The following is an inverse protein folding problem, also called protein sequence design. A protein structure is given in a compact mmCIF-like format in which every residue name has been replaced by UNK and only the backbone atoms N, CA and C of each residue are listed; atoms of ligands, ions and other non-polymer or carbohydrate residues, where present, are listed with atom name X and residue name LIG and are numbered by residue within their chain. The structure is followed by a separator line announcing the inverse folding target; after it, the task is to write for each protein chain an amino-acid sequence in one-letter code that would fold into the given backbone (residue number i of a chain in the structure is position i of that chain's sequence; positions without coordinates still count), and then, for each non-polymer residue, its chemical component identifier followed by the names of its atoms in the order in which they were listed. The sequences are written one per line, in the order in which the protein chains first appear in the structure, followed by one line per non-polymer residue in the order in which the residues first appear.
data_IF_073048574575
#
_entry.id   IF_073048574575
#
_cell.length_a   1.000
_cell.length_b   1.000
_cell.length_c   1.000
_cell.angle_alpha   90.00
_cell.angle_beta   90.00
_cell.angle_gamma   90.00
#
_symmetry.space_group_name_H-M   'P 1'
#
loop_
_entity.id
_entity.type
_entity.pdbx_description
1 polymer ?
#
# COMPACT_ATOMS: atom_id res chain seq x y z
N UNK A 1 -51.34 -11.09 45.18
CA UNK A 1 -51.26 -10.02 44.15
C UNK A 1 -49.83 -8.89 44.77
N UNK A 2 -48.67 -9.70 43.83
CA UNK A 2 -47.69 -8.89 43.86
C UNK A 2 -46.89 -8.74 42.80
N UNK A 3 -47.31 -7.41 41.86
CA UNK A 3 -46.53 -7.11 40.53
C UNK A 3 -45.07 -7.54 40.82
N UNK A 4 -44.40 -8.19 40.38
CA UNK A 4 -42.86 -8.15 40.34
C UNK A 4 -42.30 -7.41 38.78
N UNK A 5 -41.40 -6.19 38.64
CA UNK A 5 -40.99 -5.40 38.13
C UNK A 5 -39.42 -5.77 37.66
N UNK A 6 -39.19 -6.27 36.57
CA UNK A 6 -37.85 -7.32 35.79
C UNK A 6 -37.39 -6.27 35.45
N UNK A 7 -35.89 -5.84 36.15
CA UNK A 7 -34.62 -4.90 35.61
C UNK A 7 -34.41 -5.64 34.39
N UNK A 8 -34.42 -5.38 33.20
CA UNK A 8 -33.30 -4.83 32.26
C UNK A 8 -32.03 -4.62 32.81
N UNK A 9 -31.12 -5.90 33.03
CA UNK A 9 -29.67 -5.27 33.14
C UNK A 9 -28.79 -5.43 32.04
N UNK A 10 -28.37 -3.48 31.66
CA UNK A 10 -27.45 -3.54 30.44
C UNK A 10 -25.62 -4.06 30.81
N UNK A 11 -25.09 -4.70 29.93
CA UNK A 11 -23.96 -5.47 30.50
C UNK A 11 -22.76 -4.23 30.27
N UNK A 12 -21.64 -4.72 31.44
CA UNK A 12 -20.72 -3.28 31.27
C UNK A 12 -20.13 -3.26 30.24
N UNK A 13 -19.80 -1.99 29.82
CA UNK A 13 -18.87 -1.50 28.91
C UNK A 13 -17.53 -2.08 29.38
N UNK A 14 -16.72 -2.83 28.68
CA UNK A 14 -15.27 -3.04 28.58
C UNK A 14 -14.56 -2.27 28.36
N UNK A 15 -13.88 -1.75 29.21
CA UNK A 15 -12.83 -1.17 29.09
C UNK A 15 -11.64 -1.90 29.23
N UNK A 16 -11.41 -2.11 27.44
CA UNK A 16 -9.52 -2.13 27.64
C UNK A 16 -8.97 -0.84 27.88
N UNK A 17 -8.07 -1.62 28.78
CA UNK A 17 -7.25 -1.56 29.32
C UNK A 17 -5.48 -1.43 28.34
N UNK A 18 -5.58 -0.77 27.34
CA UNK A 18 -4.22 -1.04 26.19
C UNK A 18 -3.25 -0.52 27.74
N UNK A 19 -1.99 -1.64 27.18
CA UNK A 19 -0.96 -1.83 27.30
C UNK A 19 -0.04 -0.16 26.72
N UNK A 20 0.55 0.68 27.85
CA UNK A 20 1.55 1.71 27.72
C UNK A 20 2.68 1.83 26.73
N UNK A 21 2.87 0.83 25.99
CA UNK A 21 4.33 0.37 25.58
C UNK A 21 4.63 0.82 24.54
N UNK A 22 3.96 1.29 23.63
CA UNK A 22 4.22 1.76 22.21
C UNK A 22 2.81 3.00 21.60
N UNK A 23 2.69 3.91 22.60
CA UNK A 23 1.93 5.22 22.05
C UNK A 23 3.79 6.32 21.93
N UNK A 24 3.57 6.38 21.03
CA UNK A 24 4.62 7.40 20.28
C UNK A 24 3.75 8.92 20.46
N UNK A 25 5.41 9.55 21.04
CA UNK A 25 5.42 11.09 21.54
C UNK A 25 4.14 11.82 20.80
N UNK A 26 4.10 11.73 19.67
CA UNK A 26 2.81 12.36 18.88
C UNK A 26 1.58 12.09 19.14
N UNK A 27 1.32 11.03 19.60
CA UNK A 27 -0.25 10.35 20.08
C UNK A 27 -0.10 11.45 21.69
N UNK A 28 0.62 11.03 22.26
CA UNK A 28 0.46 11.48 23.68
C UNK A 28 0.29 13.19 23.59
N UNK A 29 0.94 13.85 22.20
CA UNK A 29 0.54 15.13 22.17
C UNK A 29 -0.69 15.58 21.45
N UNK A 30 -1.05 14.50 20.80
CA UNK A 30 -2.55 14.74 20.43
C UNK A 30 -3.35 14.51 21.36
N UNK A 31 -3.37 13.60 21.95
CA UNK A 31 -4.64 13.42 23.26
C UNK A 31 -4.34 14.50 23.92
N UNK A 32 -3.34 15.17 24.52
CA UNK A 32 -2.98 16.26 25.52
C UNK A 32 -3.41 17.53 24.76
N UNK A 33 -3.37 17.80 23.24
CA UNK A 33 -4.07 19.05 23.03
C UNK A 33 -5.38 18.91 22.72
N UNK A 34 -6.21 17.45 22.63
CA UNK A 34 -7.62 17.07 22.56
C UNK A 34 -8.41 17.19 23.72
N UNK A 35 -7.44 16.79 24.63
CA UNK A 35 -8.19 16.96 26.31
C UNK A 35 -8.44 18.17 26.73
N UNK A 36 -7.38 19.46 26.26
CA UNK A 36 -7.45 20.70 26.65
C UNK A 36 -8.22 21.22 25.96
N UNK A 37 -8.75 21.11 25.22
CA UNK A 37 -9.89 21.87 24.20
C UNK A 37 -11.05 21.67 24.61
N UNK A 38 -11.65 20.64 24.98
CA UNK A 38 -12.60 20.64 26.14
C UNK A 38 -13.22 21.16 27.32
N UNK A 39 -12.10 21.99 27.89
CA UNK A 39 -12.03 22.58 29.11
C UNK A 39 -11.77 24.40 29.12
N UNK A 40 -11.78 24.69 27.95
CA UNK A 40 -11.59 26.39 27.80
C UNK A 40 -12.57 26.93 26.93
N UNK A 41 -13.62 27.52 26.97
CA UNK A 41 -14.51 28.43 26.38
C UNK A 41 -13.85 29.59 25.45
N UNK A 42 -12.91 29.96 25.35
CA UNK A 42 -12.01 30.98 24.97
C UNK A 42 -11.08 30.90 24.39
N UNK A 43 -10.58 29.72 22.95
CA UNK A 43 -9.60 29.28 22.23
C UNK A 43 -10.34 29.62 21.08
N UNK A 44 -9.52 30.48 20.14
CA UNK A 44 -10.16 30.78 18.74
C UNK A 44 -10.11 29.15 18.12
N UNK A 45 -11.28 29.15 17.14
CA UNK A 45 -12.17 28.13 16.43
C UNK A 45 -10.60 27.25 15.91
N UNK A 46 -10.76 26.00 16.23
CA UNK A 46 -10.01 24.92 15.73
C UNK A 46 -9.62 24.95 14.69
N UNK A 47 -8.87 24.57 14.00
CA UNK A 47 -7.94 24.65 12.73
C UNK A 47 -8.89 24.27 11.42
N UNK A 48 -9.85 25.01 10.81
CA UNK A 48 -11.11 24.49 9.69
C UNK A 48 -9.81 24.21 8.98
N UNK A 49 -9.88 22.82 8.22
CA UNK A 49 -9.64 21.97 7.37
C UNK A 49 -10.03 22.54 6.30
N UNK A 50 -10.28 23.23 5.21
CA UNK A 50 -10.75 23.44 3.79
C UNK A 50 -10.15 22.53 2.82
N UNK A 51 -10.85 21.62 1.73
CA UNK A 51 -10.51 20.82 0.87
C UNK A 51 -11.49 21.32 -0.06
N UNK A 52 -11.15 22.54 -1.21
CA UNK A 52 -12.30 23.31 -2.03
C UNK A 52 -13.45 23.64 -1.70
N UNK A 53 -14.42 22.93 -1.86
CA UNK A 53 -15.80 23.40 -0.97
C UNK A 53 -16.00 22.80 0.53
N UNK A 54 -15.24 21.79 0.82
CA UNK A 54 -15.93 21.18 2.12
C UNK A 54 -15.14 21.90 3.12
N UNK A 55 -15.60 21.45 3.67
CA UNK A 55 -15.05 22.01 5.60
C UNK A 55 -14.81 20.58 6.62
N UNK A 56 -13.88 20.26 7.26
CA UNK A 56 -13.87 19.02 8.16
C UNK A 56 -13.13 19.77 9.11
N UNK A 57 -14.29 18.91 10.50
CA UNK A 57 -13.82 18.42 11.90
C UNK A 57 -12.51 17.49 11.50
N UNK A 58 -11.53 17.79 12.16
CA UNK A 58 -10.12 16.89 12.55
C UNK A 58 -10.53 16.12 13.59
N UNK A 59 -11.04 14.63 13.69
CA UNK A 59 -11.34 13.75 14.66
C UNK A 59 -10.44 12.88 15.31
N UNK A 60 -9.24 12.39 14.57
CA UNK A 60 -8.28 11.58 15.26
C UNK A 60 -7.12 11.06 14.34
N UNK A 61 -6.31 10.83 14.88
CA UNK A 61 -5.21 10.12 13.62
C UNK A 61 -5.68 8.51 13.20
N UNK A 62 -5.31 8.20 12.47
CA UNK A 62 -6.09 6.78 11.66
C UNK A 62 -4.35 5.85 11.60
N UNK A 63 -3.30 6.75 11.52
CA UNK A 63 -2.06 6.19 10.65
C UNK A 63 -1.00 7.21 10.35
N UNK A 64 0.40 7.21 10.64
CA UNK A 64 1.43 7.54 10.69
C UNK A 64 2.55 6.88 9.69
N UNK A 65 3.28 7.66 7.89
CA UNK A 65 3.85 7.25 7.57
C UNK A 65 5.48 8.33 7.20
N UNK A 66 6.30 7.87 6.68
CA UNK A 66 7.99 8.67 6.90
C UNK A 66 7.31 10.33 6.71
N UNK A 67 6.85 10.09 5.78
CA UNK A 67 6.08 12.00 4.90
C UNK A 67 4.78 12.06 5.32
N UNK A 68 3.73 11.46 5.64
CA UNK A 68 2.47 11.10 5.58
C UNK A 68 2.02 11.16 7.15
N UNK A 69 0.59 11.76 7.15
CA UNK A 69 -0.44 11.52 8.48
C UNK A 69 -1.66 11.24 7.29
N UNK A 70 -2.16 10.07 7.73
CA UNK A 70 -3.52 9.96 7.56
C UNK A 70 -4.84 10.13 9.40
N UNK A 71 -5.80 11.20 9.05
CA UNK A 71 -6.41 11.28 10.05
C UNK A 71 -8.17 10.93 9.62
N UNK A 72 -8.93 10.31 11.00
CA UNK A 72 -9.82 10.62 10.30
C UNK A 72 -10.82 11.83 10.72
N UNK A 73 -11.71 12.22 9.94
CA UNK A 73 -12.05 13.88 9.39
C UNK A 73 -13.54 13.67 8.93
N UNK A 74 -14.29 14.75 9.87
CA UNK A 74 -16.00 14.37 9.63
C UNK A 74 -16.09 15.92 8.75
N UNK A 75 -17.02 15.55 7.89
CA UNK A 75 -17.79 16.84 6.94
C UNK A 75 -18.60 17.52 7.77
N UNK A 76 -18.27 18.94 7.67
CA UNK A 76 -19.16 19.75 8.63
C UNK A 76 -20.63 19.98 8.50
N UNK A 77 -20.79 19.76 6.82
CA UNK A 77 -22.13 19.87 6.13
C UNK A 77 -23.04 18.83 6.38
N UNK A 78 -22.22 17.02 5.98
CA UNK A 78 -22.94 16.42 5.86
C UNK A 78 -22.87 15.45 6.99
N UNK A 79 -21.95 15.72 8.05
CA UNK A 79 -21.71 14.63 9.23
C UNK A 79 -20.39 13.36 8.16
N UNK A 80 -20.83 13.34 7.57
CA UNK A 80 -19.59 11.94 6.97
C UNK A 80 -18.27 11.60 7.20
N UNK A 81 -17.84 11.02 7.36
CA UNK A 81 -16.45 10.34 7.79
C UNK A 81 -15.72 10.05 6.40
N UNK A 82 -14.45 10.35 6.40
CA UNK A 82 -13.63 10.09 5.71
C UNK A 82 -11.96 10.43 6.08
N UNK A 83 -11.49 9.58 5.43
CA UNK A 83 -9.87 8.95 5.62
C UNK A 83 -9.29 10.42 5.05
N UNK A 84 -8.12 11.23 5.56
CA UNK A 84 -7.61 12.13 4.98
C UNK A 84 -6.28 12.17 5.13
N UNK A 85 -5.34 11.52 4.10
CA UNK A 85 -4.00 11.49 3.75
C UNK A 85 -3.29 13.00 3.41
N UNK A 86 -2.12 13.65 4.84
CA UNK A 86 -1.65 14.72 4.53
C UNK A 86 -0.35 14.29 4.28
N UNK A 87 -0.30 14.63 3.17
CA UNK A 87 2.06 13.98 2.55
C UNK A 87 2.33 15.52 2.80
N UNK A 88 3.59 15.85 3.77
CA UNK A 88 4.07 16.81 3.98
C UNK A 88 4.88 16.54 2.67
N UNK A 89 5.41 18.06 1.54
CA UNK A 89 6.54 17.97 0.53
C UNK A 89 7.65 18.84 0.80
N UNK A 90 8.58 18.37 2.04
CA UNK A 90 9.90 18.88 2.57
C UNK A 90 10.62 19.94 1.51
N UNK A 91 10.94 19.34 0.00
CA UNK A 91 11.71 18.97 -0.83
C UNK A 91 11.16 19.53 -2.02
N UNK A 92 10.13 20.74 -1.66
CA UNK A 92 10.01 21.80 -2.79
C UNK A 92 8.67 21.45 -3.66
N UNK A 93 9.30 21.70 -5.32
CA UNK A 93 8.17 21.17 -6.31
C UNK A 93 8.15 19.35 -6.27
N UNK A 94 9.43 19.28 -6.20
CA UNK A 94 9.86 17.95 -6.80
C UNK A 94 9.23 16.26 -5.64
N UNK A 95 8.95 16.97 -4.22
CA UNK A 95 8.19 16.57 -3.40
C UNK A 95 6.35 16.76 -3.61
N UNK A 96 6.41 17.74 -4.17
CA UNK A 96 4.54 17.80 -4.68
C UNK A 96 4.67 16.78 -6.07
N UNK A 97 5.43 16.76 -6.66
CA UNK A 97 5.63 16.07 -8.28
C UNK A 97 5.05 14.56 -7.63
N UNK A 98 6.13 14.35 -6.75
CA UNK A 98 5.48 12.83 -6.42
C UNK A 98 4.65 12.73 -5.37
N UNK A 99 3.65 13.18 -4.50
CA UNK A 99 2.95 13.23 -4.29
C UNK A 99 1.65 13.26 -5.14
N UNK A 100 1.99 14.15 -5.86
CA UNK A 100 0.91 13.86 -7.31
C UNK A 100 0.52 12.72 -7.97
N UNK A 101 1.98 12.12 -8.34
CA UNK A 101 1.51 11.11 -8.63
C UNK A 101 0.82 10.41 -8.02
N UNK A 102 0.80 9.85 -6.87
CA UNK A 102 0.05 9.12 -6.09
C UNK A 102 -1.95 9.55 -6.58
N UNK A 103 -1.94 10.50 -6.48
CA UNK A 103 -3.50 11.50 -6.70
C UNK A 103 -3.33 10.70 -8.04
N UNK A 104 -2.56 10.73 -9.52
CA UNK A 104 -2.72 10.72 -10.73
C UNK A 104 -3.19 8.69 -10.46
N UNK A 105 -2.48 8.11 -10.02
CA UNK A 105 -2.78 7.10 -9.39
C UNK A 105 -3.94 6.21 -9.17
N UNK A 106 -4.74 6.82 -8.58
CA UNK A 106 -6.20 6.58 -8.01
C UNK A 106 -7.20 7.17 -8.94
N UNK A 107 -7.26 7.85 -9.46
CA UNK A 107 -7.62 8.13 -11.19
C UNK A 107 -7.98 7.32 -12.18
N UNK A 108 -6.76 6.28 -12.33
CA UNK A 108 -6.27 5.30 -13.40
C UNK A 108 -7.27 4.06 -13.61
N UNK A 109 -7.46 3.91 -11.78
CA UNK A 109 -8.63 2.41 -11.46
C UNK A 109 -9.97 2.96 -10.78
N UNK A 110 -10.55 4.31 -10.91
CA UNK A 110 -11.89 4.73 -10.20
C UNK A 110 -12.89 3.96 -10.68
N UNK A 111 -12.80 2.82 -11.65
CA UNK A 111 -13.81 2.35 -11.54
C UNK A 111 -14.20 0.65 -10.92
N UNK A 112 -12.86 0.49 -10.69
CA UNK A 112 -12.90 -1.15 -9.88
C UNK A 112 -13.15 -1.03 -8.05
N UNK A 113 -14.78 -2.09 -8.36
CA UNK A 113 -15.00 -1.71 -6.79
C UNK A 113 -14.10 -2.70 -5.69
N UNK A 114 -12.60 -3.54 -5.96
CA UNK A 114 -11.90 -3.80 -4.66
C UNK A 114 -10.14 -2.73 -4.99
N UNK A 115 -10.52 -1.69 -5.64
CA UNK A 115 -9.48 -0.62 -5.61
C UNK A 115 -9.79 0.71 -4.89
N UNK A 116 -9.24 0.94 -3.78
CA UNK A 116 -9.54 2.72 -3.29
C UNK A 116 -9.69 3.79 -4.58
N UNK A 117 -10.15 4.77 -4.26
CA UNK A 117 -10.28 5.97 -5.01
C UNK A 117 -10.69 7.02 -4.19
N UNK A 118 -9.60 8.43 -4.91
CA UNK A 118 -9.71 9.33 -4.21
C UNK A 118 -11.03 10.14 -4.59
N UNK A 119 -11.55 10.59 -3.08
CA UNK A 119 -12.87 11.88 -3.45
C UNK A 119 -12.63 13.32 -4.01
N UNK A 120 -11.48 13.06 -3.18
CA UNK A 120 -10.93 14.79 -3.81
C UNK A 120 -9.62 15.17 -3.34
N UNK A 121 -8.64 16.30 -3.57
CA UNK A 121 -7.16 16.42 -3.15
C UNK A 121 -6.87 18.15 -3.16
N UNK A 122 -6.08 18.41 -3.05
CA UNK A 122 -5.68 19.93 -2.88
C UNK A 122 -3.86 20.23 -2.11
N UNK A 123 -3.60 21.10 -3.03
CA UNK A 123 -2.17 21.67 -2.35
C UNK A 123 -2.07 22.48 -1.68
N UNK A 124 -2.24 22.84 -0.66
CA UNK A 124 -1.70 23.71 0.42
C UNK A 124 -0.13 24.40 0.65
N UNK A 125 0.34 25.71 0.28
CA UNK A 125 1.03 25.99 0.89
C UNK A 125 1.27 26.67 2.49
N UNK A 126 1.86 26.26 3.27
CA UNK A 126 2.04 26.89 4.56
C UNK A 126 2.49 27.91 4.55
N UNK A 127 1.06 29.05 4.47
CA UNK A 127 1.88 30.25 5.00
C UNK A 127 3.00 30.33 6.48
N UNK A 128 4.32 30.44 6.46
CA UNK A 128 4.97 30.08 8.03
C UNK A 128 4.64 31.28 8.24
N UNK A 129 4.40 31.55 9.76
CA UNK A 129 4.68 32.56 10.70
C UNK A 129 4.82 33.96 9.95
N UNK A 130 4.67 35.09 10.63
CA UNK A 130 5.11 36.28 10.00
C UNK A 130 6.63 36.69 11.05
N UNK A 131 7.36 35.59 10.85
CA UNK A 131 9.08 36.26 11.26
C UNK A 131 9.80 35.94 10.01
N UNK A 132 9.58 36.77 9.20
CA UNK A 132 10.71 36.72 7.73
C UNK A 132 12.13 36.90 8.59
N UNK A 133 13.27 35.74 8.45
CA UNK A 133 14.37 36.31 8.33
C UNK A 133 14.56 36.39 6.59
N UNK A 134 15.03 37.35 6.19
CA UNK A 134 15.93 37.44 5.25
C UNK A 134 16.58 36.27 4.27
N UNK A 135 15.67 35.51 3.80
CA UNK A 135 16.59 34.26 2.85
C UNK A 135 15.54 33.12 2.37
N UNK A 136 15.19 33.27 0.99
CA UNK A 136 14.24 32.70 0.64
C UNK A 136 14.00 31.38 0.36
N UNK A 137 13.04 31.05 1.52
CA UNK A 137 12.53 29.73 1.99
C UNK A 137 10.75 29.60 0.95
N UNK A 138 10.89 29.19 -0.06
CA UNK A 138 9.88 28.95 -0.30
C UNK A 138 8.34 28.20 0.49
N UNK A 139 7.89 28.42 1.10
CA UNK A 139 6.95 27.70 2.53
C UNK A 139 6.80 26.40 1.92
N UNK A 140 6.90 25.73 2.76
CA UNK A 140 6.75 23.98 2.59
C UNK A 140 5.64 23.56 2.05
N UNK A 141 5.15 22.99 1.09
CA UNK A 141 4.29 22.92 0.62
C UNK A 141 3.12 21.33 1.21
N UNK A 142 2.15 21.15 1.16
CA UNK A 142 1.22 19.99 1.87
C UNK A 142 0.45 19.25 0.60
N UNK A 143 0.19 18.11 0.40
CA UNK A 143 -1.05 17.60 -0.39
C UNK A 143 -1.60 16.67 0.43
N UNK A 144 -3.17 17.13 0.39
CA UNK A 144 -4.41 16.73 1.05
C UNK A 144 -5.06 15.45 0.18
N UNK A 145 -5.18 14.30 0.69
CA UNK A 145 -5.68 13.90 -0.37
C UNK A 145 -6.73 13.12 0.66
N UNK A 146 -8.42 13.46 0.08
CA UNK A 146 -9.52 12.75 0.44
C UNK A 146 -10.17 11.43 0.35
N UNK A 147 -10.53 10.45 1.31
CA UNK A 147 -10.12 8.81 0.91
C UNK A 147 -11.54 8.79 1.38
N UNK A 148 -12.18 7.37 1.05
CA UNK A 148 -13.20 6.90 1.66
C UNK A 148 -12.36 6.55 3.25
N UNK A 149 -13.33 6.41 4.19
CA UNK A 149 -13.75 6.04 5.17
C UNK A 149 -14.20 4.43 5.72
N UNK A 150 -13.45 3.32 5.64
CA UNK A 150 -13.81 1.98 6.16
C UNK A 150 -14.30 1.57 7.72
N UNK A 151 -15.08 1.61 8.29
CA UNK A 151 -15.30 1.73 9.59
C UNK A 151 -14.41 0.36 10.14
N UNK A 152 -14.42 -1.19 9.41
CA UNK A 152 -14.37 -2.20 9.95
C UNK A 152 -12.59 -2.58 9.90
N UNK A 153 -12.16 -1.32 9.74
CA UNK A 153 -10.04 -1.62 9.09
C UNK A 153 -9.80 -2.12 7.83
N UNK A 154 -8.73 -2.58 8.60
CA UNK A 154 -8.16 -3.27 7.81
C UNK A 154 -7.54 -4.86 7.71
N UNK A 155 -6.83 -5.45 7.12
CA UNK A 155 -7.37 -7.20 7.76
C UNK A 155 -6.00 -7.26 8.52
N UNK A 156 -4.96 -6.53 8.80
CA UNK A 156 -3.91 -6.64 10.02
C UNK A 156 -4.76 -6.18 11.34
N UNK A 157 -5.87 -5.28 11.13
CA UNK A 157 -6.99 -5.10 12.13
C UNK A 157 -7.81 -6.49 12.54
N UNK A 158 -7.95 -7.31 11.54
CA UNK A 158 -9.17 -8.22 11.28
C UNK A 158 -7.83 -9.64 12.04
N UNK A 159 -6.40 -10.03 11.50
CA UNK A 159 -5.54 -10.78 12.11
C UNK A 159 -5.15 -10.23 13.82
N UNK A 160 -5.08 -9.37 14.17
CA UNK A 160 -4.83 -8.60 15.70
C UNK A 160 -5.67 -9.20 16.39
N UNK A 161 -7.54 -8.94 16.06
CA UNK A 161 -8.63 -9.11 16.64
C UNK A 161 -8.60 -10.64 16.80
N UNK A 162 -8.36 -11.53 15.25
CA UNK A 162 -8.10 -13.11 16.01
C UNK A 162 -6.72 -13.43 16.99
N UNK A 163 -5.88 -13.00 16.61
CA UNK A 163 -4.78 -13.21 17.73
C UNK A 163 -5.13 -12.89 18.98
N UNK A 164 -5.49 -11.93 19.38
CA UNK A 164 -6.68 -12.20 20.36
C UNK A 164 -7.59 -12.45 21.50
N UNK A 165 -8.33 -12.96 20.47
CA UNK A 165 -9.72 -13.54 20.88
C UNK A 165 -9.41 -15.28 20.61
N UNK A 166 -8.23 -15.84 20.22
CA UNK A 166 -8.09 -16.94 19.49
C UNK A 166 -8.63 -17.86 18.56
N UNK A 167 -9.13 -16.93 17.74
CA UNK A 167 -10.04 -16.99 16.71
C UNK A 167 -9.41 -17.18 15.30
N UNK A 168 -9.68 -17.89 14.22
CA UNK A 168 -9.03 -17.66 12.62
C UNK A 168 -9.86 -17.28 11.88
N UNK A 169 -9.65 -17.17 10.72
CA UNK A 169 -10.34 -16.91 9.65
C UNK A 169 -11.10 -17.85 9.27
N UNK A 170 -12.13 -17.70 8.89
CA UNK A 170 -12.98 -18.67 7.58
C UNK A 170 -11.93 -19.18 6.35
N UNK A 171 -11.43 -19.97 6.30
CA UNK A 171 -10.74 -20.26 4.86
C UNK A 171 -11.00 -20.41 3.64
N UNK A 172 -12.51 -20.16 3.26
CA UNK A 172 -13.14 -19.99 2.10
C UNK A 172 -13.62 -18.35 2.04
N UNK A 173 -13.99 -17.93 3.20
CA UNK A 173 -14.26 -16.84 3.32
C UNK A 173 -12.90 -15.99 3.01
N UNK A 174 -11.81 -16.33 3.68
CA UNK A 174 -10.47 -15.40 3.40
C UNK A 174 -10.02 -15.69 1.92
N UNK A 175 -10.34 -16.94 1.48
CA UNK A 175 -9.98 -17.02 -0.20
C UNK A 175 -10.84 -16.02 -1.03
N UNK A 176 -12.28 -15.92 -0.50
CA UNK A 176 -13.09 -14.83 -1.61
C UNK A 176 -12.55 -13.48 -1.01
N UNK A 177 -11.96 -13.21 -0.03
CA UNK A 177 -11.32 -12.00 -0.02
C UNK A 177 -10.03 -11.85 -0.61
N UNK A 178 -9.23 -12.84 -0.84
CA UNK A 178 -7.90 -13.25 -1.83
C UNK A 178 -8.23 -12.76 -3.06
N UNK A 179 -9.24 -13.65 -3.35
CA UNK A 179 -9.98 -13.21 -5.16
C UNK A 179 -10.32 -12.04 -5.35
N UNK A 180 -10.76 -11.04 -4.68
CA UNK A 180 -10.97 -9.39 -4.81
C UNK A 180 -9.80 -9.11 -4.65
N UNK A 181 -8.66 -9.28 -4.07
CA UNK A 181 -7.32 -8.07 -4.16
C UNK A 181 -6.61 -8.59 -5.36
N UNK A 182 -6.76 -10.56 -5.74
CA UNK A 182 -6.22 -10.94 -6.80
C UNK A 182 -7.00 -10.14 -8.49
N UNK A 183 -7.96 -9.69 -7.77
CA UNK A 183 -8.75 -8.98 -8.91
C UNK A 183 -8.22 -7.66 -9.32
N UNK A 184 -8.04 -7.34 -7.99
CA UNK A 184 -7.55 -5.44 -7.80
C UNK A 184 -6.42 -5.68 -8.96
N UNK A 185 -5.43 -6.81 -8.41
CA UNK A 185 -4.44 -6.83 -8.86
C UNK A 185 -4.13 -6.77 -10.64
N UNK A 186 -5.10 -7.47 -10.82
CA UNK A 186 -5.51 -7.83 -12.32
C UNK A 186 -5.98 -6.55 -13.07
N UNK A 187 -6.59 -6.07 -12.81
CA UNK A 187 -6.62 -4.80 -13.52
C UNK A 187 -5.62 -3.78 -13.01
N UNK A 188 -4.69 -3.75 -12.67
CA UNK A 188 -3.39 -3.02 -13.03
C UNK A 188 -2.39 -3.51 -13.87
N UNK A 189 -2.23 -4.84 -13.70
CA UNK A 189 -1.44 -6.02 -14.18
C UNK A 189 -1.38 -5.96 -15.60
N UNK A 190 -3.03 -5.92 -16.18
CA UNK A 190 -3.80 -5.48 -17.35
C UNK A 190 -4.17 -4.21 -17.63
N UNK A 191 -3.41 -3.18 -16.93
CA UNK A 191 -4.24 -1.87 -17.23
C UNK A 191 -4.05 -1.45 -18.95
N UNK A 192 -4.78 -0.89 -19.39
CA UNK A 192 -4.71 0.05 -20.87
C UNK A 192 -5.08 0.86 -20.98
N UNK A 193 -4.11 2.01 -21.65
CA UNK A 193 -4.05 3.32 -21.44
C UNK A 193 -5.99 3.61 -22.29
N UNK A 194 -6.62 4.52 -21.74
CA UNK A 194 -7.68 4.99 -21.93
C UNK A 194 -7.60 6.33 -23.35
N UNK A 195 -8.55 5.51 -24.19
CA UNK A 195 -8.70 7.03 -24.98
C UNK A 195 -9.04 8.24 -24.97
N UNK A 196 -8.37 8.75 -24.58
CA UNK A 196 -8.02 10.47 -24.78
C UNK A 196 -7.32 11.09 -24.04
N UNK A 197 -6.44 10.35 -23.09
CA UNK A 197 -5.55 10.35 -21.93
C UNK A 197 -4.48 11.02 -22.56
N UNK A 198 -4.03 10.61 -23.62
CA UNK A 198 -2.65 11.16 -24.28
C UNK A 198 -2.79 12.03 -24.93
N UNK A 199 -4.34 12.51 -25.25
CA UNK A 199 -4.29 13.56 -25.48
C UNK A 199 -4.27 15.34 -25.14
N UNK A 200 -4.60 14.63 -23.79
CA UNK A 200 -4.20 15.77 -22.66
C UNK A 200 -2.78 15.83 -22.28
N UNK A 201 -2.52 15.44 -21.78
CA UNK A 201 -0.84 15.34 -22.28
C UNK A 201 -0.16 16.18 -23.34
N UNK A 202 -0.32 15.62 -24.68
CA UNK A 202 0.54 16.42 -25.72
C UNK A 202 0.13 17.67 -25.61
N UNK A 203 -1.39 17.87 -25.76
CA UNK A 203 -1.69 19.59 -25.19
C UNK A 203 -1.41 21.00 -24.34
N UNK A 204 -0.91 19.52 -23.29
CA UNK A 204 0.22 20.17 -21.84
C UNK A 204 1.08 20.38 -22.00
N UNK A 205 2.27 19.65 -22.99
CA UNK A 205 3.49 19.62 -23.18
C UNK A 205 3.54 20.56 -24.36
N UNK A 206 2.65 20.80 -25.60
CA UNK A 206 2.55 21.74 -26.86
C UNK A 206 2.60 22.93 -25.95
N UNK A 207 1.30 23.38 -24.55
CA UNK A 207 1.59 24.77 -24.18
C UNK A 207 2.72 25.32 -23.30
N UNK A 208 3.34 24.13 -22.89
CA UNK A 208 5.08 24.81 -22.54
C UNK A 208 5.72 24.96 -23.23
N UNK A 209 5.97 24.42 -24.39
CA UNK A 209 6.94 24.49 -25.41
C UNK A 209 6.43 26.13 -26.19
N UNK A 210 4.95 26.59 -26.24
CA UNK A 210 4.56 28.19 -26.33
C UNK A 210 5.04 28.74 -25.77
N UNK A 211 4.80 28.41 -24.09
CA UNK A 211 5.27 29.68 -23.36
C UNK A 211 6.80 29.81 -23.22
N UNK A 212 7.43 28.97 -23.49
CA UNK A 212 9.16 29.27 -23.15
C UNK A 212 9.51 29.55 -24.77
N UNK A 213 9.36 30.11 -25.90
CA UNK A 213 9.42 30.44 -26.96
C UNK A 213 8.72 32.06 -26.97
N UNK A 214 7.95 32.49 -26.17
CA UNK A 214 7.76 33.83 -26.27
C UNK A 214 8.60 34.61 -24.78
N UNK A 215 8.96 33.89 -23.92
CA UNK A 215 9.97 33.93 -22.59
C UNK A 215 11.74 35.04 -23.98
N UNK A 216 12.13 33.49 -24.89
CA UNK A 216 13.73 33.94 -24.85
C UNK A 216 13.61 35.44 -26.10
N UNK A 217 12.34 35.67 -26.60
CA UNK A 217 12.33 36.64 -28.08
C UNK A 217 12.43 38.03 -27.59
N UNK A 218 12.81 38.43 -25.69
CA UNK A 218 13.08 39.54 -25.39
C UNK A 218 14.28 39.70 -24.83
N UNK A 219 15.73 39.05 -24.73
CA UNK A 219 17.02 39.10 -24.32
C UNK A 219 17.94 38.87 -25.74
N UNK A 220 18.13 39.69 -26.58
CA UNK A 220 19.69 39.90 -27.69
C UNK A 220 19.89 41.46 -26.77
N UNK A 221 21.04 40.89 -25.73
CA UNK A 221 21.67 42.15 -26.35
C UNK A 221 23.31 41.59 -26.17
N UNK A 222 24.16 41.93 -26.96
CA UNK A 222 25.68 41.14 -27.43
C UNK A 222 26.76 41.38 -26.08
N UNK A 223 27.67 41.22 -26.83
CA UNK A 223 28.64 40.18 -25.62
C UNK A 223 30.06 41.17 -25.02
N UNK A 224 31.15 40.29 -24.12
CA UNK A 224 32.87 40.40 -24.92
C UNK A 224 32.93 39.27 -24.03
N UNK A 225 33.92 38.50 -24.86
CA UNK A 225 35.19 37.16 -24.55
C UNK A 225 35.68 37.64 -22.83
N UNK A 226 36.41 36.41 -22.58
CA UNK A 226 37.30 36.16 -21.93
C UNK A 226 37.60 34.92 -21.69
N UNK A 227 38.50 34.02 -22.48
CA UNK A 227 39.17 33.04 -21.91
C UNK A 227 40.40 32.51 -20.93
N UNK A 228 39.60 31.12 -20.19
CA UNK A 228 40.94 30.65 -19.51
C UNK A 228 40.36 28.84 -19.49
N UNK A 229 40.73 28.04 -19.75
CA UNK A 229 41.39 26.86 -19.48
C UNK A 229 40.31 26.29 -18.38
N UNK A 230 39.43 25.50 -18.09
CA UNK A 230 39.98 23.92 -18.56
C UNK A 230 40.37 23.05 -17.48
N UNK A 231 38.84 22.22 -16.91
CA UNK A 231 38.68 20.64 -16.87
C UNK A 231 37.78 20.09 -17.08
N UNK A 232 37.41 19.10 -17.98
CA UNK A 232 36.67 18.17 -18.15
C UNK A 232 36.02 17.68 -17.42
N UNK A 233 34.93 17.74 -16.11
CA UNK A 233 34.14 16.60 -15.90
C UNK A 233 32.88 16.57 -16.67
N UNK A 234 33.36 15.24 -17.22
CA UNK A 234 31.96 14.91 -17.99
C UNK A 234 30.74 14.25 -16.58
N UNK A 235 30.07 15.25 -16.15
CA UNK A 235 29.18 14.92 -14.86
C UNK A 235 28.12 14.50 -15.95
N UNK A 236 28.19 13.34 -16.61
CA UNK A 236 27.09 12.50 -17.26
C UNK A 236 25.60 12.35 -15.94
N UNK A 237 24.94 13.40 -16.47
CA UNK A 237 23.67 13.52 -15.97
C UNK A 237 22.80 12.23 -16.05
N UNK A 238 23.16 11.31 -15.00
CA UNK A 238 22.79 10.00 -15.12
C UNK A 238 21.13 10.04 -14.67
N UNK A 239 20.14 10.04 -16.11
CA UNK A 239 18.81 10.35 -16.13
C UNK A 239 17.86 9.56 -14.71
N UNK A 240 16.96 10.39 -14.00
CA UNK A 240 16.27 9.87 -13.27
C UNK A 240 15.74 8.60 -13.23
N UNK A 241 15.43 7.60 -12.78
CA UNK A 241 14.49 6.20 -12.65
C UNK A 241 13.14 6.58 -13.71
N UNK A 242 12.37 7.21 -12.81
CA UNK A 242 11.16 7.56 -13.65
C UNK A 242 11.47 8.09 -15.35
N UNK A 243 12.42 9.02 -15.68
CA UNK A 243 12.87 9.11 -16.92
C UNK A 243 13.25 8.22 -17.92
N UNK A 244 14.19 7.29 -17.62
CA UNK A 244 14.61 5.46 -18.15
C UNK A 244 13.15 4.99 -18.11
N UNK A 245 12.49 4.94 -17.42
CA UNK A 245 11.22 3.26 -17.08
C UNK A 245 9.93 4.32 -18.13
N UNK A 246 9.91 5.42 -17.97
CA UNK A 246 8.99 5.97 -18.63
C UNK A 246 9.09 6.22 -20.15
N UNK A 247 10.45 6.35 -20.47
CA UNK A 247 11.20 6.03 -22.35
C UNK A 247 10.90 4.59 -23.02
N UNK A 248 11.04 3.88 -21.85
CA UNK A 248 10.34 2.59 -22.36
C UNK A 248 9.25 2.16 -22.60
N UNK A 249 8.51 2.85 -22.13
CA UNK A 249 6.88 2.97 -22.75
C UNK A 249 6.31 4.12 -23.82
N UNK A 250 6.99 5.19 -23.58
CA UNK A 250 7.14 6.14 -24.73
C UNK A 250 6.83 5.15 -26.04
N UNK A 251 5.61 5.16 -26.39
CA UNK A 251 4.74 4.80 -27.23
C UNK A 251 3.57 4.07 -27.48
N UNK A 252 3.24 3.70 -26.59
CA UNK A 252 1.88 2.57 -25.80
C UNK A 252 1.19 3.77 -27.00
N UNK A 253 0.00 3.14 -27.92
CA UNK A 253 -1.26 3.94 -28.45
C UNK A 253 -2.22 3.89 -27.74
N UNK A 254 -3.40 4.49 -28.09
CA UNK A 254 -4.37 4.48 -26.89
C UNK A 254 -5.05 2.73 -27.27
N UNK A 255 -5.63 2.55 -25.90
CA UNK A 255 -5.93 0.75 -25.78
C UNK A 255 -4.71 -0.05 -25.32
N UNK A 256 -3.25 0.53 -26.05
CA UNK A 256 -2.29 -0.17 -25.69
C UNK A 256 -1.98 -0.79 -24.17
N UNK A 257 -1.88 -2.39 -23.77
CA UNK A 257 -0.87 -2.47 -22.76
C UNK A 257 0.22 -1.77 -21.82
N UNK A 258 -0.50 -1.53 -20.86
CA UNK A 258 0.73 -0.50 -19.67
C UNK A 258 0.44 -1.17 -18.58
N UNK A 259 1.05 -2.44 -18.03
CA UNK A 259 0.91 -2.62 -16.96
C UNK A 259 1.43 -1.90 -15.46
N UNK A 260 1.01 -2.09 -14.34
CA UNK A 260 1.93 -1.33 -13.04
C UNK A 260 1.65 -2.63 -12.27
N UNK A 261 2.66 -2.46 -11.36
CA UNK A 261 2.89 -3.47 -10.06
C UNK A 261 2.67 -2.35 -8.81
N UNK A 262 1.89 -2.74 -7.70
CA UNK A 262 0.99 -2.21 -6.81
C UNK A 262 2.49 -2.08 -6.02
N UNK A 263 3.46 -3.00 -5.58
CA UNK A 263 4.77 -3.11 -4.77
C UNK A 263 4.35 -3.18 -3.39
N UNK A 264 3.55 -2.56 -2.59
CA UNK A 264 3.21 -2.99 -1.39
C UNK A 264 2.43 -3.63 -1.12
N UNK A 265 1.87 -4.60 -1.11
CA UNK A 265 0.66 -5.20 -1.28
C UNK A 265 0.84 -5.93 0.72
N UNK A 266 0.19 -5.90 1.55
CA UNK A 266 -0.14 -6.17 2.31
C UNK A 266 -1.16 -6.02 3.33
N UNK A 267 -1.64 -7.00 4.89
CA UNK A 267 -2.86 -6.66 5.46
C UNK A 267 -2.81 -5.15 5.52
N UNK A 268 -1.86 -4.40 6.15
CA UNK A 268 -2.24 -3.17 6.49
C UNK A 268 -2.89 -2.58 5.43
N UNK A 269 -2.77 -2.97 3.98
CA UNK A 269 -3.10 -2.22 2.95
C UNK A 269 -4.47 -2.77 2.29
N UNK A 270 -5.49 -3.16 2.86
CA UNK A 270 -5.93 -3.97 2.31
C UNK A 270 -7.06 -3.59 3.34
N UNK A 271 -8.08 -2.68 3.19
CA UNK A 271 -9.38 -2.70 3.91
C UNK A 271 -10.44 -3.57 4.00
N UNK A 272 -11.32 -3.53 4.28
CA UNK A 272 -12.41 -4.59 4.45
C UNK A 272 -13.58 -3.35 4.20
N UNK A 273 -14.41 -3.45 3.37
CA UNK A 273 -15.85 -2.91 3.19
C UNK A 273 -17.00 -3.03 4.25
N UNK A 274 -17.82 -1.89 4.74
CA UNK A 274 -18.87 -1.75 5.38
C UNK A 274 -19.52 -3.44 5.22
N UNK A 275 -20.16 -4.11 4.14
CA UNK A 275 -20.21 -5.32 4.34
C UNK A 275 -19.77 -6.87 4.46
N UNK A 276 -18.41 -6.19 5.28
CA UNK A 276 -17.53 -7.33 5.55
C UNK A 276 -17.15 -8.22 5.02
N UNK A 277 -17.14 -7.85 3.35
CA UNK A 277 -16.79 -9.05 2.66
C UNK A 277 -15.87 -8.87 1.29
N UNK A 278 -16.39 -7.20 1.08
CA UNK A 278 -15.46 -6.88 -0.60
C UNK A 278 -13.88 -5.96 0.22
N UNK A 279 -12.93 -6.50 -0.43
CA UNK A 279 -11.81 -6.09 0.29
C UNK A 279 -11.36 -5.10 -0.62
N UNK A 280 -10.47 -3.69 -0.53
CA UNK A 280 -10.60 -2.62 -0.79
C UNK A 280 -8.98 -2.49 -0.93
N UNK A 281 -8.03 -2.38 -1.98
CA UNK A 281 -6.98 -2.56 -1.70
C UNK A 281 -6.19 -1.00 -2.00
N UNK A 282 -5.50 -0.62 -1.12
CA UNK A 282 -5.26 1.01 -0.70
C UNK A 282 -3.66 1.05 -1.21
N UNK A 283 -3.40 2.48 -0.83
CA UNK A 283 -2.09 2.84 -0.81
C UNK A 283 -1.56 2.56 -2.07
N UNK A 284 -1.54 3.43 -3.03
CA UNK A 284 -1.24 3.75 -4.69
C UNK A 284 -0.08 4.71 -4.28
N UNK A 285 0.61 5.00 -3.53
CA UNK A 285 2.03 5.14 -3.59
C UNK A 285 3.25 4.94 -3.49
N UNK A 286 3.12 3.57 -3.58
CA UNK A 286 4.23 2.50 -4.28
C UNK A 286 4.11 2.41 -6.15
N UNK A 287 3.01 2.34 -6.37
CA UNK A 287 2.64 1.55 -7.60
C UNK A 287 3.82 2.24 -8.96
N UNK A 288 3.86 1.54 -9.48
CA UNK A 288 5.34 1.88 -10.49
C UNK A 288 5.14 1.17 -11.61
N UNK A 289 5.30 1.46 -12.75
CA UNK A 289 4.81 0.80 -14.39
C UNK A 289 6.04 -0.37 -14.25
N UNK A 290 5.72 -1.51 -15.01
CA UNK A 290 6.13 -2.83 -15.43
C UNK A 290 5.62 -3.52 -16.46
N UNK A 291 6.31 -4.27 -17.34
CA UNK A 291 8.03 -4.56 -16.58
C UNK A 291 9.21 -3.49 -16.01
N UNK A 292 10.04 -3.87 -15.64
CA UNK A 292 11.17 -2.71 -15.45
C UNK A 292 12.56 -3.66 -16.07
N UNK A 293 13.28 -3.33 -17.28
CA UNK A 293 14.50 -4.18 -17.75
C UNK A 293 15.31 -3.56 -17.15
N UNK A 294 16.49 -3.73 -16.02
CA UNK A 294 17.44 -3.55 -15.53
C UNK A 294 18.69 -3.80 -16.62
N UNK A 295 18.42 -2.23 -17.22
CA UNK A 295 19.78 -2.10 -18.04
C UNK A 295 21.06 -1.37 -17.93
N UNK A 296 20.94 -1.33 -16.52
CA UNK A 296 22.61 -0.64 -15.93
C UNK A 296 22.47 -1.17 -14.19
N UNK A 297 23.32 -0.66 -13.56
CA UNK A 297 24.05 -1.36 -12.40
C UNK A 297 23.38 0.03 -11.35
N UNK A 298 23.25 1.08 -11.59
CA UNK A 298 22.92 2.78 -11.37
C UNK A 298 21.05 2.16 -11.56
N UNK A 299 20.74 1.63 -12.39
CA UNK A 299 19.04 1.32 -12.54
C UNK A 299 18.92 0.07 -11.35
N UNK A 300 19.70 -0.46 -11.35
CA UNK A 300 19.30 -2.07 -10.35
C UNK A 300 19.62 -1.13 -9.23
N UNK A 301 20.13 -0.25 -8.71
CA UNK A 301 20.35 0.65 -7.41
C UNK A 301 19.08 0.96 -7.21
N UNK A 302 18.38 2.01 -8.15
CA UNK A 302 17.72 2.86 -7.92
C UNK A 302 16.11 2.23 -7.75
N UNK A 303 16.36 0.76 -8.11
CA UNK A 303 15.22 0.40 -8.24
C UNK A 303 14.89 -0.45 -6.60
N UNK A 304 16.08 -0.97 -6.62
CA UNK A 304 16.55 -1.34 -4.90
C UNK A 304 16.01 -0.61 -3.80
N UNK A 305 16.84 0.59 -3.98
CA UNK A 305 16.42 1.79 -2.86
C UNK A 305 15.21 2.26 -2.83
N UNK A 306 14.54 2.37 -4.28
CA UNK A 306 12.75 2.56 -3.75
C UNK A 306 12.11 1.52 -3.76
N UNK A 307 12.72 0.15 -3.40
CA UNK A 307 11.80 -0.37 -2.84
C UNK A 307 11.91 -0.83 -1.50
N UNK A 308 13.09 -0.30 -1.14
CA UNK A 308 13.55 -0.48 0.53
C UNK A 308 12.72 1.31 1.24
N UNK A 309 12.29 2.12 0.18
CA UNK A 309 11.59 3.31 0.95
C UNK A 309 10.14 2.80 0.72
N UNK A 310 9.85 2.19 -0.45
CA UNK A 310 8.13 2.27 -0.80
C UNK A 310 7.31 0.65 -0.29
N UNK A 311 8.26 -0.24 -0.14
CA UNK A 311 7.33 -1.44 0.05
C UNK A 311 7.99 -2.33 1.22
N UNK A 312 7.29 -2.20 2.17
CA UNK A 312 7.31 -3.09 3.52
C UNK A 312 7.95 -4.94 3.15
N UNK A 313 9.17 -4.53 4.21
CA UNK A 313 10.09 -5.83 4.03
C UNK A 313 9.88 -7.11 4.28
N UNK A 314 9.02 -7.37 5.25
CA UNK A 314 8.31 -8.91 5.73
C UNK A 314 7.39 -9.42 4.26
N UNK A 315 6.92 -8.82 3.41
CA UNK A 315 6.10 -8.64 2.27
C UNK A 315 6.85 -9.01 0.54
N UNK A 316 8.00 -7.98 0.84
CA UNK A 316 8.74 -7.54 -0.33
C UNK A 316 9.43 -8.81 -1.21
N UNK A 317 8.65 -9.16 -2.29
CA UNK A 317 9.76 -9.96 -3.10
C UNK A 317 11.47 -10.02 -3.21
N UNK A 318 12.28 -11.38 -3.17
CA UNK A 318 13.52 -11.39 -2.70
C UNK A 318 14.18 -10.67 -3.98
N UNK A 319 13.95 -10.43 -5.41
CA UNK A 319 14.25 -9.84 -6.63
C UNK A 319 14.33 -8.33 -6.40
N UNK A 320 13.38 -7.64 -4.78
CA UNK A 320 13.73 -6.10 -4.63
C UNK A 320 15.14 -6.19 -3.58
N UNK A 321 15.20 -7.08 -3.17
CA UNK A 321 16.71 -7.49 -2.30
C UNK A 321 17.66 -7.12 -2.78
N UNK A 322 18.17 -7.60 -4.27
CA UNK A 322 19.67 -7.58 -4.40
C UNK A 322 18.84 -8.20 -5.99
N UNK A 323 18.89 -6.60 -6.62
CA UNK A 323 18.63 -6.34 -7.88
C UNK A 323 19.33 -6.41 -8.80
N UNK A 324 19.47 -6.82 -10.06
CA UNK A 324 20.56 -7.58 -10.61
C UNK A 324 20.49 -6.98 -12.02
N UNK A 325 21.79 -6.25 -12.47
CA UNK A 325 21.75 -6.13 -13.89
C UNK A 325 21.20 -7.04 -15.22
N UNK A 326 20.25 -6.58 -15.81
CA UNK A 326 19.68 -7.78 -16.79
C UNK A 326 18.63 -9.02 -16.16
N UNK A 327 18.25 -8.55 -15.37
CA UNK A 327 16.86 -9.26 -14.73
C UNK A 327 15.74 -7.55 -15.84
N UNK A 328 14.86 -8.27 -15.15
CA UNK A 328 13.43 -7.79 -14.98
C UNK A 328 12.48 -7.88 -13.89
N UNK A 329 12.16 -7.05 -13.37
CA UNK A 329 11.16 -6.85 -12.51
C UNK A 329 10.05 -6.88 -13.16
N UNK A 330 8.94 -7.42 -12.78
CA UNK A 330 7.78 -7.45 -13.44
C UNK A 330 6.33 -7.70 -12.49
N UNK A 331 5.54 -7.75 -12.76
CA UNK A 331 3.91 -8.03 -11.56
C UNK A 331 4.11 -8.95 -10.61
N UNK A 332 4.90 -10.18 -11.29
CA UNK A 332 4.94 -11.36 -9.58
C UNK A 332 5.56 -10.78 -8.70
N UNK A 333 5.99 -9.33 -8.58
CA UNK A 333 6.51 -8.90 -7.10
C UNK A 333 5.28 -9.12 -6.17
N UNK A 334 4.03 -8.70 -6.84
CA UNK A 334 2.66 -8.64 -6.25
C UNK A 334 2.16 -10.16 -6.38
N UNK A 335 2.16 -10.97 -6.43
CA UNK A 335 1.67 -12.57 -6.50
C UNK A 335 2.44 -12.99 -5.48
N UNK A 336 3.80 -12.22 -5.20
CA UNK A 336 4.90 -12.71 -4.02
C UNK A 336 4.19 -12.04 -2.87
N UNK A 337 3.94 -10.60 -2.60
CA UNK A 337 3.36 -10.24 -1.75
C UNK A 337 1.84 -10.60 -1.31
N UNK A 338 1.50 -11.07 -2.20
CA UNK A 338 -0.30 -11.46 -1.85
C UNK A 338 0.05 -12.94 -1.10
N UNK A 339 0.86 -13.67 -1.33
CA UNK A 339 1.06 -14.86 -0.77
C UNK A 339 1.51 -15.10 0.22
N UNK A 340 2.84 -13.64 1.16
CA UNK A 340 2.62 -13.90 1.99
C UNK A 340 1.93 -13.06 3.13
N UNK A 341 0.77 -11.92 2.14
CA UNK A 341 -0.21 -11.45 2.99
C UNK A 341 -1.57 -12.75 3.43
N UNK A 342 -1.77 -13.64 2.64
CA UNK A 342 -2.31 -14.63 2.79
C UNK A 342 -1.68 -15.81 3.70
N UNK A 343 -1.00 -16.14 3.84
CA UNK A 343 -0.09 -16.69 4.96
C UNK A 343 -0.06 -15.87 6.21
N UNK A 344 -0.20 -14.44 6.65
CA UNK A 344 0.05 -14.25 7.63
C UNK A 344 -1.68 -13.95 7.90
N UNK A 345 -2.74 -13.85 6.71
CA UNK A 345 -3.98 -14.03 7.69
C UNK A 345 -4.30 -15.80 8.22
N UNK A 346 -3.78 -16.13 7.79
CA UNK A 346 -3.91 -18.46 8.04
C UNK A 346 -2.76 -18.60 9.79
N UNK A 347 -1.82 -17.84 9.86
CA UNK A 347 -1.17 -18.02 10.99
C UNK A 347 -0.77 -17.24 11.72
N UNK A 348 -1.10 -15.64 11.48
CA UNK A 348 -1.01 -14.02 12.41
C UNK A 348 0.25 -13.50 12.08
N UNK A 349 1.20 -13.85 11.11
CA UNK A 349 2.67 -13.03 11.34
C UNK A 349 2.92 -13.48 9.78
N UNK A 350 3.69 -12.61 9.09
CA UNK A 350 4.40 -13.07 7.90
C UNK A 350 4.99 -14.48 8.16
N UNK A 351 5.45 -14.85 6.60
CA UNK A 351 6.15 -16.42 6.60
C UNK A 351 7.47 -16.24 7.03
N UNK A 352 8.17 -14.74 6.39
CA UNK A 352 9.74 -14.55 6.79
C UNK A 352 10.02 -14.34 8.47
N UNK A 353 9.01 -13.25 8.52
CA UNK A 353 8.81 -12.82 10.27
C UNK A 353 8.78 -14.04 11.20
N UNK A 354 7.55 -14.76 10.85
CA UNK A 354 7.61 -16.16 12.11
C UNK A 354 8.96 -17.00 11.80
N UNK A 355 10.07 -17.14 10.76
CA UNK A 355 10.58 -18.33 10.31
C UNK A 355 11.45 -17.62 10.77
N UNK A 356 11.95 -16.17 10.51
CA UNK A 356 13.28 -14.95 11.30
C UNK A 356 13.34 -15.27 13.28
N UNK A 357 11.82 -15.13 13.64
CA UNK A 357 11.76 -15.46 14.79
C UNK A 357 12.15 -16.67 15.64
N UNK A 358 12.14 -17.34 14.60
CA UNK A 358 12.24 -19.36 14.99
C UNK A 358 13.43 -19.46 14.57
N UNK A 359 14.41 -19.16 14.24
CA UNK A 359 15.66 -19.18 13.60
C UNK A 359 16.55 -18.36 14.15
N UNK A 360 15.93 -17.00 14.87
CA UNK A 360 17.15 -16.08 15.11
C UNK A 360 18.15 -15.51 13.86
N UNK A 361 17.56 -15.27 12.59
CA UNK A 361 18.05 -15.54 11.30
C UNK A 361 17.97 -14.07 10.94
N UNK A 362 18.42 -13.31 9.96
CA UNK A 362 17.93 -12.34 9.26
C UNK A 362 16.35 -12.74 8.55
N UNK A 363 15.51 -11.66 8.54
CA UNK A 363 14.32 -11.64 7.65
C UNK A 363 14.98 -11.68 6.05
N UNK A 364 15.58 -10.66 5.73
CA UNK A 364 16.21 -10.90 4.60
C UNK A 364 16.58 -11.75 3.89
N UNK A 365 17.79 -12.33 4.39
CA UNK A 365 18.40 -13.67 4.23
C UNK A 365 16.95 -15.06 4.02
N UNK A 366 16.25 -14.87 4.89
CA UNK A 366 14.86 -15.76 5.10
C UNK A 366 14.20 -15.68 3.69
N UNK A 367 13.96 -14.06 3.24
CA UNK A 367 13.18 -13.92 1.64
C UNK A 367 14.15 -14.59 0.98
N UNK A 368 15.75 -14.38 0.58
CA UNK A 368 16.30 -14.43 -0.63
C UNK A 368 16.90 -15.85 -0.52
N UNK A 369 16.42 -16.73 0.80
CA UNK A 369 16.81 -18.10 0.66
C UNK A 369 15.56 -19.18 0.42
N UNK A 370 14.04 -18.17 0.29
CA UNK A 370 13.04 -18.94 0.21
C UNK A 370 12.79 -20.22 1.84
N UNK A 371 13.41 -19.67 2.42
CA UNK A 371 13.49 -20.01 3.65
C UNK A 371 11.67 -19.72 4.96
N UNK A 372 10.86 -20.49 4.61
CA UNK A 372 9.45 -20.28 5.13
C UNK A 372 8.57 -21.75 5.49
N UNK A 373 8.02 -21.69 6.11
CA UNK A 373 7.10 -22.97 6.67
C UNK A 373 5.68 -22.80 7.35
N UNK A 374 4.81 -23.53 7.30
CA UNK A 374 3.55 -23.25 8.09
C UNK A 374 4.03 -24.34 9.18
N UNK A 375 3.55 -23.40 10.10
CA UNK A 375 3.35 -24.11 11.74
C UNK A 375 3.50 -25.58 11.85
N UNK A 376 2.84 -26.33 11.50
CA UNK A 376 1.87 -27.86 11.36
C UNK A 376 3.21 -28.66 10.20
N UNK A 377 4.18 -27.99 9.34
CA UNK A 377 4.88 -28.74 8.48
C UNK A 377 5.80 -29.55 9.09
N UNK A 378 6.02 -30.88 9.03
CA UNK A 378 7.29 -31.66 9.82
C UNK A 378 8.36 -31.02 9.48
N UNK A 379 9.83 -30.65 10.27
CA UNK A 379 11.26 -30.72 10.08
C UNK A 379 11.47 -31.21 8.84
N UNK A 380 11.87 -30.29 8.13
CA UNK A 380 12.75 -30.68 6.57
C UNK A 380 11.74 -30.86 5.24
N UNK A 381 10.53 -30.71 5.99
CA UNK A 381 9.65 -30.13 4.29
C UNK A 381 10.22 -28.34 3.75
N UNK A 382 10.39 -27.75 4.40
CA UNK A 382 10.96 -26.66 3.27
C UNK A 382 12.02 -26.57 2.75
N UNK A 383 12.90 -27.30 1.36
CA UNK A 383 13.42 -26.57 0.43
C UNK A 383 12.50 -26.94 -0.96
N UNK A 384 12.00 -25.81 -1.19
CA UNK A 384 11.68 -25.89 -2.76
C UNK A 384 12.20 -26.88 -4.11
N UNK A 385 11.78 -27.70 -3.79
CA UNK A 385 11.66 -28.71 -4.75
C UNK A 385 10.62 -29.59 -4.74
N UNK A 386 9.32 -29.32 -5.13
CA UNK A 386 8.17 -30.16 -5.73
C UNK A 386 8.63 -31.36 -5.89
N UNK A 387 8.20 -32.46 -5.44
CA UNK A 387 8.16 -34.07 -5.32
C UNK A 387 6.81 -34.33 -5.09
N UNK A 388 5.97 -34.23 -5.59
CA UNK A 388 4.77 -34.71 -5.01
C UNK A 388 4.71 -36.09 -5.25
N UNK A 389 4.85 -37.43 -3.83
CA UNK A 389 4.52 -38.34 -3.80
C UNK A 389 3.04 -38.48 -3.14
N UNK A 390 2.63 -39.62 -3.79
CA UNK A 390 1.15 -40.12 -3.11
C UNK A 390 1.74 -41.06 -1.41
N UNK A 391 1.35 -40.25 -0.89
CA UNK A 391 1.50 -40.91 0.60
C UNK A 391 -0.31 -40.93 0.99
N UNK A 392 -0.58 -42.28 1.25
CA UNK A 392 -2.05 -42.85 1.47
C UNK A 392 -1.17 -43.40 3.13
N UNK A 393 -2.27 -42.04 3.91
CA UNK A 393 -2.25 -42.23 5.45
C UNK A 393 -3.09 -41.06 6.07
N UNK A 394 -3.97 -42.00 6.42
CA UNK A 394 -4.97 -40.89 7.05
C UNK A 394 -4.58 -40.25 8.84
N UNK A 395 -3.85 -39.19 8.15
CA UNK A 395 -3.23 -38.44 9.51
C UNK A 395 -4.29 -37.88 10.23
N UNK A 396 -4.74 -37.83 11.30
CA UNK A 396 -5.70 -37.31 12.11
C UNK A 396 -5.57 -35.63 12.15
N UNK A 397 -6.47 -35.42 11.56
CA UNK A 397 -6.51 -33.91 11.36
C UNK A 397 -6.68 -33.50 13.00
N UNK A 398 -5.58 -32.63 13.45
CA UNK A 398 -5.94 -32.00 14.24
C UNK A 398 -6.83 -30.78 14.10
N UNK A 399 -7.62 -30.67 15.52
CA UNK A 399 -8.82 -29.33 14.97
C UNK A 399 -7.96 -28.05 15.04
N UNK A 400 -7.85 -27.13 13.96
CA UNK A 400 -7.28 -26.17 13.86
C UNK A 400 -5.92 -25.93 12.88
N UNK A 401 -5.83 -27.23 11.97
CA UNK A 401 -4.36 -27.08 11.31
C UNK A 401 -5.33 -26.69 10.23
N UNK A 402 -4.19 -25.28 9.27
CA UNK A 402 -4.52 -24.75 7.97
C UNK A 402 -4.19 -25.71 6.45
N UNK A 403 -5.54 -26.18 6.01
CA UNK A 403 -6.34 -26.60 5.20
C UNK A 403 -4.41 -26.92 4.13
N UNK A 404 -4.32 -28.16 3.47
CA UNK A 404 -3.49 -28.38 1.96
C UNK A 404 -3.96 -27.66 1.34
N UNK A 405 -5.51 -27.14 1.13
CA UNK A 405 -5.88 -26.36 0.01
C UNK A 405 -5.58 -24.78 0.17
N UNK A 406 -5.51 -24.52 1.24
CA UNK A 406 -5.04 -22.52 1.28
C UNK A 406 -3.13 -22.92 1.54
N UNK A 407 -2.84 -23.63 1.84
CA UNK A 407 -1.41 -23.79 2.15
C UNK A 407 -0.62 -23.55 0.66
N UNK A 408 -1.72 -24.93 -0.13
CA UNK A 408 -0.84 -25.05 -1.88
C UNK A 408 -1.07 -23.44 -2.71
N UNK A 409 -2.17 -22.54 -2.15
CA UNK A 409 -1.48 -21.28 -3.05
C UNK A 409 -1.00 -20.44 -2.53
N UNK A 410 -0.67 -20.83 -1.27
CA UNK A 410 0.48 -20.02 -0.57
C UNK A 410 2.22 -20.57 -0.97
N UNK A 411 2.07 -21.27 -1.47
CA UNK A 411 3.44 -21.76 -1.66
C UNK A 411 3.55 -22.00 -3.40
N UNK A 412 2.31 -21.97 -3.78
CA UNK A 412 2.47 -21.35 -5.78
C UNK A 412 2.52 -19.90 -5.66
N UNK A 413 2.58 -18.89 -4.88
CA UNK A 413 2.68 -17.67 -4.31
C UNK A 413 4.29 -17.49 -4.41
N UNK A 414 4.78 -18.29 -3.01
CA UNK A 414 6.04 -18.09 -2.56
C UNK A 414 7.02 -18.97 -3.20
N UNK A 415 7.28 -18.63 -4.56
CA UNK A 415 8.59 -19.15 -5.20
C UNK A 415 9.41 -18.07 -5.50
N UNK A 416 10.66 -18.48 -4.98
CA UNK A 416 11.80 -17.74 -4.90
C UNK A 416 12.10 -16.91 -6.95
N UNK A 417 11.87 -17.86 -7.62
CA UNK A 417 11.84 -17.30 -9.18
C UNK A 417 10.81 -17.08 -9.57
N UNK A 418 10.91 -15.59 -10.04
CA UNK A 418 9.71 -15.02 -10.29
C UNK A 418 9.06 -15.79 -11.83
N UNK A 419 9.27 -16.65 -12.03
CA UNK A 419 9.29 -17.20 -13.63
C UNK A 419 7.96 -18.66 -12.80
N UNK A 420 8.70 -18.93 -11.92
CA UNK A 420 7.81 -20.50 -11.29
C UNK A 420 6.38 -19.91 -10.28
N UNK A 421 6.66 -18.80 -10.64
CA UNK A 421 4.79 -18.16 -9.29
C UNK A 421 4.10 -18.09 -11.12
N UNK A 422 2.79 -17.95 -10.57
CA UNK A 422 1.34 -17.93 -11.50
C UNK A 422 1.24 -16.45 -11.83
N UNK A 423 1.04 -16.47 -13.09
CA UNK A 423 0.63 -14.58 -13.61
C UNK A 423 -0.52 -15.02 -12.85
N UNK A 424 -1.52 -13.66 -12.86
CA UNK A 424 -2.79 -13.08 -12.25
C UNK A 424 -3.79 -13.63 -12.55
N UNK A 425 -4.00 -14.29 -14.21
CA UNK A 425 -4.91 -14.90 -14.26
C UNK A 425 -4.81 -16.52 -13.86
N UNK A 426 -4.01 -17.13 -13.82
CA UNK A 426 -3.42 -18.43 -13.23
C UNK A 426 -3.73 -18.30 -12.22
N UNK A 427 -3.23 -17.09 -10.72
CA UNK A 427 -3.15 -17.33 -9.52
C UNK A 427 -5.07 -17.12 -9.28
N UNK A 428 -5.74 -16.09 -9.87
CA UNK A 428 -7.23 -16.24 -9.71
C UNK A 428 -8.11 -17.21 -9.99
N UNK A 429 -7.21 -18.11 -11.18
CA UNK A 429 -8.18 -19.37 -11.46
C UNK A 429 -8.14 -20.23 -9.98
N UNK A 430 -6.57 -20.81 -9.78
CA UNK A 430 -6.15 -21.36 -8.71
C UNK A 430 -6.88 -21.15 -7.60
N UNK A 431 -6.66 -19.45 -7.07
CA UNK A 431 -8.17 -19.43 -5.98
C UNK A 431 -9.60 -19.92 -5.90
N UNK A 432 -10.08 -19.52 -7.39
CA UNK A 432 -11.50 -19.94 -7.79
C UNK A 432 -11.51 -21.59 -7.23
N UNK A 433 -10.46 -22.28 -7.97
CA UNK A 433 -10.87 -23.79 -8.03
C UNK A 433 -10.73 -24.05 -6.24
N UNK A 434 -9.81 -23.70 -5.41
CA UNK A 434 -9.53 -23.64 -4.18
C UNK A 434 -10.85 -23.47 -2.93
N UNK A 435 -11.72 -22.41 -3.54
CA UNK A 435 -13.05 -21.70 -2.94
C UNK A 435 -14.18 -23.11 -2.74
N UNK A 436 -13.92 -23.64 -4.45
CA UNK A 436 -14.92 -24.54 -5.33
C UNK A 436 -14.98 -25.72 -3.94
N UNK A 437 -13.30 -26.62 -4.12
CA UNK A 437 -13.12 -27.51 -3.09
C UNK A 437 -13.01 -27.07 -1.36
N UNK A 438 -12.89 -25.53 -1.07
CA UNK A 438 -13.08 -25.82 0.11
C UNK A 438 -14.79 -25.76 1.31
N UNK A 439 -14.91 -26.35 2.00
CA UNK A 439 -16.42 -26.25 2.96
C UNK A 439 -16.43 -25.23 3.11
N UNK A 440 -18.45 -24.99 2.84
CA UNK A 440 -18.60 -23.71 3.42
C UNK A 440 -18.48 -23.86 5.36
N UNK A 441 -18.51 -22.42 5.33
CA UNK A 441 -18.03 -21.57 6.72
C UNK A 441 -19.10 -22.56 8.05
N UNK A 442 -20.51 -22.60 7.90
CA UNK A 442 -21.56 -23.09 7.96
C UNK A 442 -21.12 -24.43 8.49
N UNK A 443 -21.09 -25.62 7.70
CA UNK A 443 -20.62 -27.27 7.85
C UNK A 443 -19.63 -26.86 8.81
N UNK A 444 -18.59 -26.62 9.31
CA UNK A 444 -18.13 -26.66 10.33
C UNK A 444 -18.14 -25.98 11.32
N UNK A 445 -19.17 -25.49 11.77
CA UNK A 445 -19.89 -24.71 13.09
C UNK A 445 -20.72 -26.04 13.46
N UNK A 446 -21.57 -26.79 12.38
CA UNK A 446 -22.37 -27.62 13.05
C UNK A 446 -21.59 -29.07 13.56
N UNK A 447 -20.39 -29.35 13.27
CA UNK A 447 -19.33 -30.28 13.44
C UNK A 447 -18.79 -30.22 14.94
N UNK A 448 -19.02 -29.29 15.71
CA UNK A 448 -18.48 -28.98 17.18
C UNK A 448 -19.37 -28.86 18.14
N UNK A 449 -20.62 -29.66 17.79
CA UNK A 449 -21.25 -29.47 19.23
C UNK A 449 -21.96 -31.24 19.35
#
# INVERSE_FOLDING_TARGET
TALRTSYLSTPPLVTSRRNPATSTMAQYFFDLLYNFTDCMCCFPSTPQLKIKNRSFKLLRLLGEGGFSYVYLVQDKNTSELFALKKIRCPFGQESVSQALKEVEAYSLFTAHDNIIHSIDHCVSTESGSKFRSDGGDAGSKTVYILLPYYQRGNLQDAINANLVNHTRFPEKRLMVLMLGVAQALQSMHQYRVKSGAASTRQAKAVRREGDEADAERSMQMKPKRRASHGVDEDEENEPLMDDEVTRSQEGVHDGGLRPYAHRDVKPGNIMIDDDGQTPILMDLGSLAPSPIAVTSRSLALAVQDTAAEHSTMPYRAPELFDVKTGSIIDTKVDVWSLGCTLYACLVGKSPFEARSEETGGSLSMCVLGGDWRFPDDKPGAGKGKGKVGPENGEASKSEGSVSDLAKNVVRKCLQVEPAERPDIDELIQIIKDTIKELPNDDDIAGASH
#
